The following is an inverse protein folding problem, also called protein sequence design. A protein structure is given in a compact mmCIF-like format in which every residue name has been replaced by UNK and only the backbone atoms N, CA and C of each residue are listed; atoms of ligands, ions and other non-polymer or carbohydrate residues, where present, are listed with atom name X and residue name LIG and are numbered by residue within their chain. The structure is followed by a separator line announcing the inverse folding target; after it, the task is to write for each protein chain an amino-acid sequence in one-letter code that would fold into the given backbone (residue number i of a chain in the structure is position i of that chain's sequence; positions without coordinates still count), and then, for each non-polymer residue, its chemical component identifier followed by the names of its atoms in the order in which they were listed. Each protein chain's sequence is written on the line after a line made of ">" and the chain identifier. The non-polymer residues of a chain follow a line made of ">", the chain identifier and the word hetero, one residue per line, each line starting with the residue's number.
data_IF_972044146045
#
_entry.id   IF_972044146045
#
_cell.length_a   1.000
_cell.length_b   1.000
_cell.length_c   1.000
_cell.angle_alpha   90.00
_cell.angle_beta   90.00
_cell.angle_gamma   90.00
#
_symmetry.space_group_name_H-M   'P 1'
#
loop_
_entity.id
_entity.type
_entity.pdbx_description
1 polymer ?
#
# COMPACT_ATOMS: atom_id res chain seq x y z
N UNK A 1 -23.91 7.31 19.63
CA UNK A 1 -23.05 6.08 19.68
C UNK A 1 -22.19 6.58 18.37
N UNK A 2 -20.90 6.98 18.81
CA UNK A 2 -19.82 6.87 17.71
C UNK A 2 -19.13 5.81 18.24
N UNK A 3 -17.94 5.56 17.56
CA UNK A 3 -16.49 4.23 17.60
C UNK A 3 -16.90 3.08 16.61
N UNK A 4 -16.60 3.47 15.34
CA UNK A 4 -16.03 2.05 14.25
C UNK A 4 -14.86 2.49 13.44
N UNK A 5 -14.67 4.14 13.41
CA UNK A 5 -14.27 4.54 12.12
C UNK A 5 -12.69 4.36 12.52
N UNK A 6 -11.97 4.77 13.56
CA UNK A 6 -10.81 4.70 13.49
C UNK A 6 -10.14 3.10 13.31
N UNK A 7 -10.77 2.36 13.52
CA UNK A 7 -10.26 1.16 13.37
C UNK A 7 -9.96 0.53 11.71
N UNK A 8 -10.65 1.70 10.41
CA UNK A 8 -10.56 1.60 9.33
C UNK A 8 -10.00 2.13 8.81
N UNK A 9 -8.94 3.37 9.59
CA UNK A 9 -8.26 4.60 8.81
C UNK A 9 -6.74 3.52 8.81
N UNK A 10 -6.25 3.54 7.77
CA UNK A 10 -4.67 3.73 7.52
C UNK A 10 -3.91 4.67 8.03
N UNK A 11 -2.99 3.88 8.86
CA UNK A 11 -1.60 4.52 9.60
C UNK A 11 -0.66 4.25 8.93
N UNK A 12 -0.06 3.12 8.48
CA UNK A 12 1.34 3.03 7.37
C UNK A 12 0.88 2.00 5.84
N UNK A 13 1.79 1.92 5.28
CA UNK A 13 2.22 0.94 4.24
C UNK A 13 3.43 0.49 4.57
N UNK A 14 3.55 -0.87 4.47
CA UNK A 14 4.54 -1.21 4.70
C UNK A 14 5.02 -2.55 3.64
N UNK A 15 6.36 -2.24 2.88
CA UNK A 15 6.63 -3.16 1.72
C UNK A 15 7.86 -3.98 2.49
N UNK A 16 7.87 -5.31 2.27
CA UNK A 16 9.05 -6.05 2.11
C UNK A 16 9.61 -6.38 1.12
N UNK A 17 10.61 -6.20 1.17
CA UNK A 17 12.05 -6.48 -0.30
C UNK A 17 12.66 -7.25 0.19
N UNK A 18 13.30 -9.00 -0.43
CA UNK A 18 13.70 -10.06 0.14
C UNK A 18 14.07 -10.00 1.61
N UNK A 19 12.92 -9.49 2.63
CA UNK A 19 13.06 -9.52 4.10
C UNK A 19 13.02 -8.47 5.08
N UNK A 20 13.73 -7.45 4.12
CA UNK A 20 13.76 -6.05 4.56
C UNK A 20 12.57 -5.53 4.90
N UNK A 21 12.02 -4.78 6.05
CA UNK A 21 10.44 -4.43 5.93
C UNK A 21 10.67 -3.26 5.46
N UNK A 22 10.14 -2.13 5.14
CA UNK A 22 9.78 -0.58 5.58
C UNK A 22 9.16 0.11 5.34
N UNK A 23 8.99 0.76 6.52
CA UNK A 23 7.31 1.22 6.69
C UNK A 23 7.48 2.81 6.27
N UNK A 24 6.16 3.06 5.61
CA UNK A 24 5.34 4.23 5.08
C UNK A 24 4.49 5.06 5.77
N UNK A 25 4.60 6.07 6.11
CA UNK A 25 3.04 6.87 7.07
C UNK A 25 2.84 7.12 6.38
N UNK A 26 0.76 7.27 6.46
CA UNK A 26 0.29 7.56 5.78
C UNK A 26 0.38 8.87 6.36
N UNK A 27 -0.06 10.05 5.28
CA UNK A 27 -0.95 11.20 5.86
C UNK A 27 -2.31 11.04 6.80
N UNK A 28 -2.55 11.01 7.88
CA UNK A 28 -3.65 10.44 8.64
C UNK A 28 -4.91 11.47 7.93
N UNK A 29 -4.50 12.97 8.24
CA UNK A 29 -5.21 13.58 7.50
C UNK A 29 -6.32 13.72 5.84
N UNK A 30 -5.40 12.54 5.24
CA UNK A 30 -5.47 12.43 3.75
C UNK A 30 -6.91 10.82 4.16
N UNK A 31 -6.57 10.76 5.50
CA UNK A 31 -7.68 9.46 5.28
C UNK A 31 -9.34 9.89 4.79
N UNK A 32 -9.91 9.22 3.83
CA UNK A 32 -11.30 9.28 3.00
C UNK A 32 -11.85 8.36 3.42
N UNK A 33 -12.80 8.07 3.95
CA UNK A 33 -13.71 6.79 4.53
C UNK A 33 -14.51 6.92 3.49
N UNK A 34 -15.14 6.18 2.18
CA UNK A 34 -16.33 6.37 1.95
C UNK A 34 -17.18 5.01 2.08
N UNK A 35 -18.25 4.95 2.28
CA UNK A 35 -19.20 3.70 2.13
C UNK A 35 -20.16 3.10 0.95
N UNK A 36 -20.20 2.03 1.30
CA UNK A 36 -21.33 1.73 -0.07
C UNK A 36 -21.82 0.08 0.47
N UNK A 37 -22.91 0.46 0.85
CA UNK A 37 -24.00 -0.07 1.86
C UNK A 37 -23.29 -0.64 3.24
N UNK A 38 -22.98 -2.13 3.57
CA UNK A 38 -22.58 -2.38 4.59
C UNK A 38 -20.72 -2.23 4.37
N UNK A 39 -20.37 -1.63 3.36
CA UNK A 39 -18.49 -2.18 3.10
C UNK A 39 -18.43 -0.84 3.50
N UNK A 40 -17.07 -0.32 3.67
CA UNK A 40 -16.54 0.69 4.09
C UNK A 40 -15.01 0.33 3.51
N UNK A 41 -14.64 1.74 2.48
CA UNK A 41 -13.41 1.66 1.75
C UNK A 41 -12.48 2.89 2.73
N UNK A 42 -11.73 2.68 2.61
CA UNK A 42 -10.56 4.15 3.46
C UNK A 42 -9.40 4.12 2.16
N UNK A 43 -9.50 5.44 1.64
CA UNK A 43 -8.22 5.95 0.75
C UNK A 43 -7.71 6.91 1.50
N UNK A 44 -6.05 6.90 1.72
CA UNK A 44 -4.92 7.63 2.32
C UNK A 44 -3.87 7.73 1.16
N UNK A 45 -2.84 8.58 1.56
CA UNK A 45 -2.08 9.26 0.62
C UNK A 45 -0.75 8.69 1.53
N UNK A 46 0.13 7.99 0.93
CA UNK A 46 1.48 7.94 1.78
C UNK A 46 2.67 8.57 0.47
N UNK A 47 4.05 9.21 0.87
CA UNK A 47 5.49 9.80 0.50
C UNK A 47 5.94 8.66 0.31
N UNK A 48 6.17 7.63 -1.14
CA UNK A 48 7.55 7.20 -1.08
C UNK A 48 8.44 8.05 -1.83
N UNK A 49 9.49 7.46 -1.64
CA UNK A 49 10.92 8.30 -2.36
C UNK A 49 10.81 7.18 -3.40
N UNK A 50 11.11 7.85 -4.75
CA UNK A 50 10.94 7.50 -6.54
C UNK A 50 12.69 6.14 -6.19
N UNK A 51 13.16 6.24 -5.61
CA UNK A 51 14.60 5.27 -6.01
C UNK A 51 13.99 3.79 -5.04
N UNK A 52 12.98 3.81 -3.75
CA UNK A 52 12.53 2.86 -3.17
C UNK A 52 11.73 2.33 -4.18
N UNK A 53 10.79 2.91 -4.90
CA UNK A 53 10.21 2.86 -5.77
C UNK A 53 10.19 1.86 -6.90
N UNK A 54 11.70 2.44 -7.18
CA UNK A 54 12.81 1.53 -8.01
C UNK A 54 13.00 0.54 -7.63
N UNK A 55 13.63 -0.05 -6.78
CA UNK A 55 14.08 -0.87 -6.20
C UNK A 55 12.64 -2.13 -6.06
N UNK A 56 11.52 -1.47 -5.38
CA UNK A 56 10.19 -2.46 -5.45
C UNK A 56 9.90 -2.71 -6.66
N UNK A 57 10.00 -2.14 -7.46
CA UNK A 57 9.42 -2.92 -9.19
C UNK A 57 10.55 -3.55 -9.73
N UNK A 58 11.81 -3.83 -8.94
CA UNK A 58 12.73 -4.65 -9.78
C UNK A 58 12.97 -6.05 -8.72
N UNK A 59 12.19 -6.18 -7.58
CA UNK A 59 12.08 -7.03 -6.64
C UNK A 59 11.40 -8.34 -6.92
N UNK A 60 11.66 -9.44 -7.28
CA UNK A 60 10.93 -10.86 -7.51
C UNK A 60 9.75 -10.99 -6.81
N UNK A 61 9.55 -10.82 -5.74
CA UNK A 61 9.23 -11.25 -4.44
C UNK A 61 8.84 -10.31 -3.58
N UNK A 62 8.00 -8.96 -3.86
CA UNK A 62 7.64 -7.84 -3.10
C UNK A 62 6.68 -8.05 -2.94
N UNK A 63 6.12 -8.11 -1.51
CA UNK A 63 4.95 -7.72 -0.63
C UNK A 63 4.72 -6.86 -0.02
N UNK A 64 3.68 -6.05 0.04
CA UNK A 64 2.74 -4.89 1.12
C UNK A 64 2.23 -5.35 2.03
N UNK A 65 1.93 -4.54 3.03
CA UNK A 65 0.96 -4.58 4.14
C UNK A 65 0.69 -3.15 4.38
N UNK A 66 -0.80 -3.36 4.71
CA UNK A 66 -1.53 -1.83 4.75
C UNK A 66 -2.20 -2.04 6.34
N UNK A 67 -1.43 -1.28 7.04
CA UNK A 67 -1.84 -1.22 8.75
C UNK A 67 -2.32 -0.18 8.84
N UNK A 68 -3.73 -0.76 10.27
CA UNK A 68 -4.46 0.38 10.37
C UNK A 68 -4.37 0.71 11.25
N UNK A 69 -4.84 1.89 12.13
CA UNK A 69 -4.87 2.85 13.66
C UNK A 69 -4.94 1.37 14.36
N UNK A 70 -5.91 0.80 14.35
CA UNK A 70 -6.12 -0.44 15.73
C UNK A 70 -5.71 -1.59 15.31
N UNK A 71 -4.04 -1.35 15.23
CA UNK A 71 -3.48 -2.86 14.89
C UNK A 71 -4.34 -4.28 13.97
N UNK A 72 -5.32 -3.81 13.25
CA UNK A 72 -5.25 -4.73 11.91
C UNK A 72 -4.23 -4.20 10.59
N UNK A 73 -4.17 -5.50 10.17
CA UNK A 73 -3.65 -5.24 8.73
C UNK A 73 -4.34 -5.95 7.73
N UNK A 74 -3.60 -5.71 6.38
CA UNK A 74 -3.86 -6.51 5.20
C UNK A 74 -2.58 -6.43 4.48
N UNK A 75 -2.41 -7.82 4.06
CA UNK A 75 -1.07 -7.88 3.51
C UNK A 75 -1.25 -8.72 1.86
N UNK A 76 -0.39 -8.15 0.91
CA UNK A 76 -0.51 -8.82 -0.50
C UNK A 76 0.37 -9.03 -1.03
N UNK A 77 0.86 -9.65 -2.20
CA UNK A 77 1.93 -9.81 -3.33
C UNK A 77 1.94 -9.31 -4.06
N UNK A 78 2.73 -7.99 -4.78
CA UNK A 78 2.97 -7.74 -6.03
C UNK A 78 3.04 -8.54 -6.86
N UNK A 79 3.83 -10.05 -7.16
CA UNK A 79 3.92 -10.74 -8.39
C UNK A 79 2.79 -11.16 -8.43
N UNK A 80 2.17 -12.32 -9.14
CA UNK A 80 1.35 -13.88 -9.11
C UNK A 80 2.34 -14.57 -8.77
N UNK A 81 1.88 -15.98 -8.15
CA UNK A 81 2.53 -16.98 -8.08
C UNK A 81 3.35 -17.76 -9.26
N UNK A 82 3.07 -17.22 -10.65
CA UNK A 82 3.72 -17.68 -12.02
C UNK A 82 5.16 -16.51 -11.95
N UNK A 83 5.37 -15.62 -10.95
CA UNK A 83 5.79 -14.42 -11.78
C UNK A 83 5.69 -13.18 -12.54
N UNK A 84 4.54 -13.18 -13.07
CA UNK A 84 4.16 -12.32 -14.05
C UNK A 84 3.58 -11.10 -13.07
N UNK A 85 3.85 -9.75 -13.31
CA UNK A 85 3.83 -8.41 -12.86
C UNK A 85 2.32 -8.33 -12.59
N UNK A 86 2.15 -8.23 -11.49
CA UNK A 86 0.44 -7.49 -11.37
C UNK A 86 0.33 -6.53 -11.57
N UNK A 87 -1.24 -6.11 -12.03
CA UNK A 87 -1.86 -4.95 -13.06
C UNK A 87 -0.75 -3.37 -12.32
N UNK A 88 -0.80 -3.82 -10.80
CA UNK A 88 -0.42 -2.29 -10.06
C UNK A 88 1.09 -2.21 -10.35
N UNK A 89 1.66 -3.43 -10.48
CA UNK A 89 3.58 -3.13 -10.44
C UNK A 89 3.36 -2.39 -12.80
N UNK A 90 2.79 -2.96 -13.04
CA UNK A 90 2.91 -2.57 -14.74
C UNK A 90 2.64 -0.89 -14.82
N UNK A 91 1.14 -0.54 -13.44
CA UNK A 91 0.91 0.68 -13.80
C UNK A 91 2.49 1.76 -13.05
N UNK A 92 3.10 0.90 -12.18
CA UNK A 92 3.82 1.58 -11.19
C UNK A 92 4.97 1.88 -11.96
N UNK A 93 5.37 1.00 -13.10
CA UNK A 93 6.82 0.84 -14.10
C UNK A 93 6.34 1.62 -15.16
N UNK A 94 5.15 2.09 -15.52
CA UNK A 94 4.84 2.69 -16.61
C UNK A 94 5.14 4.03 -15.91
N UNK A 95 4.64 4.53 -14.95
CA UNK A 95 4.84 6.19 -14.07
C UNK A 95 5.95 6.53 -14.09
N UNK A 96 6.95 5.39 -13.70
CA UNK A 96 8.34 5.54 -13.11
C UNK A 96 8.87 5.81 -14.42
N UNK A 97 8.96 5.28 -15.45
CA UNK A 97 9.49 5.53 -17.03
C UNK A 97 9.00 7.00 -17.47
N UNK A 98 7.87 7.66 -16.78
CA UNK A 98 7.40 9.11 -17.62
C UNK A 98 8.33 10.10 -16.47
N UNK A 99 9.29 9.58 -15.19
CA UNK A 99 10.01 10.85 -14.39
C UNK A 99 11.40 10.90 -14.85
N UNK A 100 11.47 9.59 -15.62
CA UNK A 100 12.78 9.57 -15.95
C UNK A 100 13.33 10.19 -17.47
#
# INVERSE_FOLDING_TARGET
>A
MRFFYAATNIKSVAFNIDGNITEFNVDILSNKVSRQGRLSNTTALAIIPVDYLQQLVQAKNAKYRVLTISDGYREGSFYSVKGVASEPITTLKALLDKIQ
#
